data_IF_007546132706
#
_entry.id   IF_007546132706
#
_cell.length_a   1.000
_cell.length_b   1.000
_cell.length_c   1.000
_cell.angle_alpha   90.00
_cell.angle_beta   90.00
_cell.angle_gamma   90.00
#
_symmetry.space_group_name_H-M   'P 1'
#
loop_
_entity.id
_entity.type
_entity.pdbx_description
1 polymer ?
#
# COMPACT_ATOMS: atom_id res chain seq x y z
N UNK A 1 26.13 7.99 29.12
CA UNK A 1 25.30 6.32 28.54
C UNK A 1 24.64 6.76 26.57
N UNK A 2 24.77 6.35 25.77
CA UNK A 2 24.77 7.08 24.44
C UNK A 2 23.24 6.95 24.55
N UNK A 3 22.97 8.40 23.91
CA UNK A 3 20.95 8.63 24.03
C UNK A 3 20.38 7.71 23.76
N UNK A 4 21.09 7.00 22.80
CA UNK A 4 20.10 5.91 22.07
C UNK A 4 19.62 4.88 22.73
N UNK A 5 20.63 4.29 23.39
CA UNK A 5 20.52 3.69 24.73
C UNK A 5 19.42 3.41 25.73
N UNK A 6 19.67 4.70 26.41
CA UNK A 6 18.82 5.17 27.37
C UNK A 6 17.21 5.13 26.76
N UNK A 7 17.10 5.72 25.45
CA UNK A 7 15.38 5.67 24.82
C UNK A 7 15.41 4.34 24.58
N UNK A 8 16.27 3.43 24.05
CA UNK A 8 15.74 2.00 24.00
C UNK A 8 14.88 1.49 25.48
N UNK A 9 15.49 1.89 26.27
CA UNK A 9 15.70 1.03 27.90
C UNK A 9 14.26 1.74 28.31
N UNK A 10 13.95 3.02 28.00
CA UNK A 10 12.83 3.87 28.26
C UNK A 10 11.70 3.40 27.45
N UNK A 11 11.99 2.50 26.14
CA UNK A 11 10.67 2.18 25.21
C UNK A 11 10.59 0.92 25.93
N UNK A 12 11.39 0.03 26.08
CA UNK A 12 11.16 -1.02 26.57
C UNK A 12 9.60 -1.14 27.90
N UNK A 13 10.36 -0.42 28.51
CA UNK A 13 9.76 -0.17 29.97
C UNK A 13 8.45 0.33 29.30
N UNK A 14 7.98 1.14 28.56
CA UNK A 14 7.05 1.75 27.81
C UNK A 14 6.14 0.82 27.94
N UNK A 15 6.89 -0.04 26.77
CA UNK A 15 6.09 -1.43 26.24
C UNK A 15 5.54 -2.52 27.40
N UNK A 16 6.20 -2.29 28.08
CA UNK A 16 6.11 -3.44 29.22
C UNK A 16 4.63 -3.01 30.23
N UNK A 17 4.59 -1.45 30.06
CA UNK A 17 3.46 -1.04 30.89
C UNK A 17 2.20 -0.52 29.85
N UNK A 18 2.40 -1.53 28.53
CA UNK A 18 1.28 -1.88 27.54
C UNK A 18 1.25 -0.21 26.53
N UNK A 19 2.01 0.56 26.84
CA UNK A 19 2.18 2.23 26.36
C UNK A 19 2.65 1.88 25.37
N UNK A 20 2.05 1.32 23.89
CA UNK A 20 2.37 0.66 22.79
C UNK A 20 3.06 2.51 21.84
N UNK A 21 2.43 3.46 22.29
CA UNK A 21 2.00 4.84 21.13
C UNK A 21 3.89 5.33 21.97
N UNK A 22 3.65 5.44 23.34
CA UNK A 22 5.13 6.15 23.83
C UNK A 22 6.19 5.32 23.46
N UNK A 23 6.40 3.73 23.88
CA UNK A 23 7.61 2.90 22.87
C UNK A 23 7.81 3.00 21.73
N UNK A 24 6.70 3.46 21.03
CA UNK A 24 7.01 3.58 19.53
C UNK A 24 8.04 5.12 18.57
N UNK A 25 7.25 5.55 19.58
CA UNK A 25 7.85 7.05 19.39
C UNK A 25 9.30 7.02 20.34
N UNK A 26 9.48 6.42 21.39
CA UNK A 26 11.09 6.24 21.71
C UNK A 26 11.90 5.49 21.02
N UNK A 27 11.56 4.47 20.72
CA UNK A 27 12.13 3.93 19.39
C UNK A 27 12.83 4.46 18.35
N UNK A 28 11.70 5.47 17.43
CA UNK A 28 11.63 6.26 16.77
C UNK A 28 12.86 7.18 16.68
N UNK A 29 12.68 7.59 18.40
CA UNK A 29 13.94 8.45 18.76
C UNK A 29 15.08 8.17 19.04
N UNK A 30 15.51 6.83 19.80
CA UNK A 30 16.47 6.32 19.71
C UNK A 30 17.53 6.37 18.18
N UNK A 31 16.70 5.19 17.47
CA UNK A 31 17.35 5.04 15.86
C UNK A 31 17.96 6.21 15.27
N UNK A 32 16.84 7.55 15.60
CA UNK A 32 17.71 9.13 15.06
C UNK A 32 18.90 9.33 15.34
N UNK A 33 19.05 8.60 17.03
CA UNK A 33 20.25 9.10 17.23
C UNK A 33 21.37 8.09 17.00
N UNK A 34 21.28 7.05 16.14
CA UNK A 34 22.13 6.38 15.51
C UNK A 34 22.86 6.94 14.06
N UNK A 35 24.45 7.29 14.41
CA UNK A 35 25.22 7.49 13.37
C UNK A 35 25.91 6.67 13.26
N UNK A 36 26.40 6.34 11.87
CA UNK A 36 27.05 5.18 11.14
C UNK A 36 28.09 5.54 10.55
N UNK A 37 29.22 6.94 11.17
CA UNK A 37 29.97 7.42 10.34
C UNK A 37 31.54 6.39 11.13
N UNK A 38 31.85 5.75 10.82
CA UNK A 38 33.44 4.83 11.28
C UNK A 38 32.78 3.56 11.63
N UNK A 39 31.92 2.78 12.52
CA UNK A 39 31.65 1.62 12.94
C UNK A 39 32.46 0.65 13.77
N UNK A 40 33.00 1.53 15.13
CA UNK A 40 32.66 0.86 16.24
C UNK A 40 31.92 1.04 17.01
N UNK A 41 30.84 0.56 17.30
CA UNK A 41 29.59 0.31 17.95
C UNK A 41 30.01 -0.34 19.15
N UNK A 42 29.74 0.07 20.56
CA UNK A 42 29.93 -0.88 21.63
C UNK A 42 29.22 -2.00 21.73
N UNK A 43 29.27 -3.08 22.79
CA UNK A 43 28.74 -4.01 22.75
C UNK A 43 27.11 -3.83 23.30
N UNK A 44 27.37 -2.18 23.86
CA UNK A 44 25.46 -2.06 24.50
C UNK A 44 24.92 -1.16 23.60
N UNK A 45 26.12 -1.19 22.54
CA UNK A 45 25.17 -0.63 21.34
C UNK A 45 23.99 -1.68 20.68
N UNK A 46 24.93 -2.28 20.34
CA UNK A 46 24.01 -3.66 19.50
C UNK A 46 23.67 -3.98 20.29
N UNK A 47 23.57 -4.58 21.79
CA UNK A 47 22.58 -4.85 22.82
C UNK A 47 21.02 -4.49 22.62
N UNK A 48 21.53 -2.68 22.56
CA UNK A 48 19.98 -2.10 22.73
C UNK A 48 19.33 -1.95 21.05
N UNK A 49 19.96 -2.15 20.04
CA UNK A 49 19.65 -2.32 18.36
C UNK A 49 18.48 -3.50 18.63
N UNK A 50 19.22 -4.87 19.19
CA UNK A 50 18.86 -6.40 19.18
C UNK A 50 17.43 -6.20 20.26
N UNK A 51 17.40 -5.59 21.24
CA UNK A 51 16.03 -5.73 22.37
C UNK A 51 15.15 -5.05 21.62
N UNK A 52 15.72 -4.00 20.53
CA UNK A 52 14.67 -3.43 20.18
C UNK A 52 13.54 -4.04 19.19
N UNK A 53 14.48 -4.35 18.26
CA UNK A 53 14.25 -5.77 17.15
C UNK A 53 13.45 -6.56 17.91
N UNK A 54 13.63 -7.18 18.53
CA UNK A 54 13.09 -8.46 19.82
C UNK A 54 11.64 -7.94 20.26
N UNK A 55 11.22 -6.53 20.79
CA UNK A 55 10.34 -5.90 21.15
C UNK A 55 9.40 -6.06 19.82
N UNK A 56 9.54 -5.10 18.39
CA UNK A 56 9.45 -5.45 17.54
C UNK A 56 9.10 -6.77 17.16
N UNK A 57 9.37 -7.55 16.89
CA UNK A 57 9.09 -8.79 16.35
C UNK A 57 8.20 -9.29 17.61
N UNK A 58 7.94 -9.28 18.21
CA UNK A 58 7.15 -9.72 19.66
C UNK A 58 5.96 -8.89 19.83
N UNK A 59 6.15 -7.57 19.48
CA UNK A 59 4.94 -6.59 19.29
C UNK A 59 3.80 -7.89 17.92
N UNK A 60 4.40 -7.73 17.08
CA UNK A 60 3.78 -8.85 15.27
C UNK A 60 2.67 -10.17 16.07
N UNK A 61 3.41 -10.65 17.66
CA UNK A 61 2.79 -11.65 17.47
C UNK A 61 1.74 -11.31 18.56
N UNK A 62 1.49 -9.98 19.64
CA UNK A 62 0.87 -9.84 20.93
C UNK A 62 -0.43 -8.62 19.94
N UNK A 63 -0.20 -7.92 19.06
CA UNK A 63 -0.85 -7.25 18.71
C UNK A 63 -1.90 -7.54 17.81
N UNK A 64 -3.29 -7.92 17.73
CA UNK A 64 -4.09 -8.77 16.79
C UNK A 64 -4.12 -7.71 15.40
N UNK A 65 -3.85 -6.07 15.85
CA UNK A 65 -4.29 -4.93 14.49
C UNK A 65 -3.25 -5.38 14.09
N UNK A 66 -1.89 -5.70 13.89
CA UNK A 66 -0.69 -5.73 13.34
C UNK A 66 -0.77 -7.30 12.52
N UNK A 67 -0.63 -6.48 10.98
CA UNK A 67 -0.73 -7.93 10.22
C UNK A 67 0.31 -8.67 9.69
N UNK A 68 1.47 -9.94 10.12
CA UNK A 68 2.84 -9.90 9.95
C UNK A 68 2.87 -10.31 8.48
N UNK A 69 3.44 -9.59 7.71
CA UNK A 69 3.37 -9.15 6.40
C UNK A 69 4.87 -9.48 6.31
N UNK A 70 5.50 -10.36 4.60
CA UNK A 70 6.56 -10.51 4.29
C UNK A 70 7.44 -9.51 4.28
N UNK A 71 7.12 -8.59 3.95
CA UNK A 71 7.92 -7.11 4.17
C UNK A 71 8.55 -7.06 5.52
N UNK A 72 7.64 -7.10 6.62
CA UNK A 72 7.79 -6.94 7.79
C UNK A 72 8.61 -8.01 8.09
N UNK A 73 8.33 -9.33 8.55
CA UNK A 73 8.99 -10.22 8.52
C UNK A 73 10.80 -10.18 7.82
N UNK A 74 10.85 -9.91 6.29
CA UNK A 74 11.98 -9.83 5.80
C UNK A 74 12.84 -8.57 6.49
N UNK A 75 12.36 -7.58 6.98
CA UNK A 75 13.13 -6.52 7.88
C UNK A 75 13.66 -6.76 8.86
N UNK A 76 12.92 -7.17 9.92
CA UNK A 76 13.16 -7.46 11.12
C UNK A 76 14.38 -8.95 11.60
N UNK A 77 14.03 -9.95 10.18
CA UNK A 77 15.07 -10.96 9.91
C UNK A 77 16.04 -10.69 9.62
N UNK A 78 16.31 -9.61 8.72
CA UNK A 78 17.79 -9.22 7.92
C UNK A 78 18.54 -8.12 8.98
N UNK A 79 18.02 -7.47 9.85
CA UNK A 79 18.73 -6.67 11.07
C UNK A 79 18.80 -7.79 12.14
N UNK A 80 17.98 -9.05 12.39
CA UNK A 80 18.93 -10.04 13.30
C UNK A 80 19.83 -10.72 13.06
N UNK A 81 20.10 -11.31 11.70
CA UNK A 81 21.29 -11.55 10.85
C UNK A 81 22.27 -10.94 10.91
N UNK A 82 22.17 -9.35 10.72
CA UNK A 82 23.00 -8.51 10.63
C UNK A 82 23.95 -8.08 12.15
N UNK A 83 22.67 -8.17 12.86
CA UNK A 83 23.26 -8.17 14.44
C UNK A 83 24.11 -9.61 14.92
N UNK A 84 23.87 -10.59 14.49
CA UNK A 84 24.53 -11.85 14.35
C UNK A 84 25.55 -11.84 14.08
N UNK A 85 25.86 -11.40 13.07
CA UNK A 85 27.13 -11.50 12.00
C UNK A 85 27.94 -10.52 12.04
N UNK A 86 28.05 -9.64 12.91
CA UNK A 86 28.92 -8.15 13.29
C UNK A 86 29.74 -8.55 12.47
N UNK A 87 30.70 -9.30 12.70
CA UNK A 87 32.36 -9.23 12.34
C UNK A 87 32.39 -9.51 10.67
N UNK A 88 31.69 -10.33 9.87
CA UNK A 88 31.20 -10.75 8.88
C UNK A 88 30.23 -9.47 7.75
N UNK A 89 29.85 -8.72 7.98
CA UNK A 89 28.79 -7.61 7.48
C UNK A 89 29.34 -6.56 7.24
N UNK A 90 29.46 -6.26 5.73
CA UNK A 90 29.84 -4.94 5.31
C UNK A 90 29.35 -3.64 6.03
N UNK A 91 30.06 -2.75 6.54
CA UNK A 91 29.37 -1.93 7.28
C UNK A 91 27.62 -1.09 6.11
N UNK A 92 27.72 -0.71 5.32
CA UNK A 92 26.67 -0.45 4.32
C UNK A 92 25.62 -1.09 4.29
N UNK A 93 25.62 -2.89 4.23
CA UNK A 93 24.81 -3.83 4.80
C UNK A 93 24.19 -3.45 5.50
N UNK A 94 24.68 -3.31 6.69
CA UNK A 94 24.83 -3.10 8.12
C UNK A 94 23.81 -1.56 8.46
N UNK A 95 24.02 -0.89 7.51
CA UNK A 95 23.40 0.45 8.30
C UNK A 95 22.36 0.80 7.03
N UNK A 96 21.88 -0.31 6.28
CA UNK A 96 20.85 -0.65 5.49
C UNK A 96 20.04 -0.95 5.85
N UNK A 97 20.03 -2.34 6.93
CA UNK A 97 19.17 -3.12 7.32
C UNK A 97 18.75 -1.95 8.50
N UNK A 98 19.41 -1.08 9.30
CA UNK A 98 19.01 0.02 10.65
C UNK A 98 17.81 1.19 9.60
N UNK A 99 18.35 1.37 8.31
CA UNK A 99 17.89 2.62 7.50
C UNK A 99 15.97 1.72 7.66
N UNK A 100 16.16 0.55 7.24
CA UNK A 100 14.84 -0.45 6.39
C UNK A 100 14.05 -0.36 7.57
N UNK A 101 14.75 -0.67 8.85
CA UNK A 101 14.04 -1.38 10.14
C UNK A 101 13.15 0.30 10.91
N UNK A 102 14.37 0.95 10.70
CA UNK A 102 13.86 2.80 10.97
C UNK A 102 12.39 3.04 10.33
N UNK A 103 12.24 2.65 8.89
CA UNK A 103 11.40 3.27 8.00
C UNK A 103 10.35 1.90 8.78
N UNK A 104 10.17 0.51 8.91
CA UNK A 104 9.11 0.22 9.91
C UNK A 104 8.43 0.60 10.78
N UNK A 105 9.64 0.92 11.97
CA UNK A 105 8.96 1.82 12.86
C UNK A 105 8.64 3.15 12.71
N UNK A 106 8.91 3.73 11.92
CA UNK A 106 7.87 4.75 11.54
C UNK A 106 6.73 4.57 10.64
N UNK A 107 6.57 3.59 10.18
CA UNK A 107 4.93 3.17 9.88
C UNK A 107 4.28 2.42 10.72
N UNK A 108 4.56 1.82 11.98
CA UNK A 108 4.05 1.68 13.51
C UNK A 108 3.62 2.60 14.15
N UNK A 109 4.53 3.63 14.21
CA UNK A 109 3.97 4.71 14.98
C UNK A 109 2.89 5.34 13.97
N UNK A 110 2.72 5.41 12.88
CA UNK A 110 2.15 6.51 12.75
C UNK A 110 0.68 5.66 12.55
N UNK A 111 1.17 4.29 12.52
CA UNK A 111 -0.57 3.11 12.55
C UNK A 111 -0.97 3.51 13.78
N UNK A 112 0.11 3.32 15.04
CA UNK A 112 -0.47 3.52 16.25
C UNK A 112 -0.80 4.98 16.94
N UNK A 113 -0.37 6.01 16.23
CA UNK A 113 -1.01 7.26 16.29
C UNK A 113 -2.47 7.55 15.58
N UNK A 114 -2.75 6.85 14.38
CA UNK A 114 -3.92 6.61 13.62
C UNK A 114 -5.13 5.94 14.50
N UNK A 115 -4.80 5.16 15.14
CA UNK A 115 -5.76 4.08 15.89
C UNK A 115 -5.92 5.01 17.24
N UNK A 116 -5.08 5.61 17.95
CA UNK A 116 -5.30 6.07 18.95
C UNK A 116 -6.26 7.83 18.84
N UNK A 117 -5.83 8.00 17.90
CA UNK A 117 -7.03 9.31 17.33
C UNK A 117 -8.42 9.30 17.27
N UNK A 118 -8.47 7.66 16.46
CA UNK A 118 -9.88 7.38 16.55
C UNK A 118 -10.24 6.54 17.62
N UNK A 119 -9.56 6.57 18.41
CA UNK A 119 -10.00 5.55 20.00
C UNK A 119 -10.08 3.92 19.52
N UNK A 120 -10.06 3.66 18.05
CA UNK A 120 -9.84 2.49 17.31
C UNK A 120 -8.87 1.63 18.69
N UNK A 121 -9.52 0.37 19.39
CA UNK A 121 -8.47 -0.23 20.77
C UNK A 121 -7.71 -1.43 19.74
N UNK A 122 -6.51 -1.48 19.78
CA UNK A 122 -5.27 -2.14 19.92
C UNK A 122 -5.64 -3.68 19.85
N UNK A 123 -6.04 -4.23 20.98
CA UNK A 123 -6.14 -5.43 21.34
C UNK A 123 -7.50 -6.31 20.74
N UNK A 124 -8.35 -5.70 20.01
CA UNK A 124 -9.65 -6.26 19.55
C UNK A 124 -9.21 -7.67 18.60
N UNK A 125 -9.92 -8.65 19.04
CA UNK A 125 -10.12 -10.09 18.42
C UNK A 125 -10.72 -10.50 17.82
N UNK A 126 -11.45 -10.64 17.00
CA UNK A 126 -10.51 -10.61 15.50
C UNK A 126 -10.85 -9.04 15.82
N UNK A 127 -9.81 -8.55 14.98
CA UNK A 127 -9.41 -7.34 14.85
C UNK A 127 -10.66 -6.51 13.42
N UNK A 128 -11.07 -5.49 13.78
CA UNK A 128 -12.10 -4.88 12.57
C UNK A 128 -10.93 -4.76 11.54
N UNK A 129 -10.15 -4.03 11.62
CA UNK A 129 -8.53 -4.08 10.30
C UNK A 129 -6.96 -4.03 11.22
N UNK A 130 -6.54 -4.60 10.14
CA UNK A 130 -4.81 -4.75 10.94
C UNK A 130 -4.16 -3.80 9.97
N UNK A 131 -2.84 -3.35 10.50
CA UNK A 131 -1.87 -2.34 9.80
C UNK A 131 -1.22 -3.65 8.61
N UNK A 132 -0.70 -3.44 8.06
CA UNK A 132 -0.21 -4.20 7.14
C UNK A 132 1.24 -3.35 6.08
N UNK A 133 2.54 -3.88 6.33
CA UNK A 133 3.48 -3.35 5.45
C UNK A 133 3.57 -4.05 4.07
N UNK A 134 3.87 -2.94 3.20
CA UNK A 134 4.24 -3.18 2.20
C UNK A 134 5.88 -2.75 1.35
N UNK A 135 6.37 -3.49 0.54
CA UNK A 135 7.55 -2.99 0.02
C UNK A 135 7.53 -1.03 -0.57
N UNK A 136 8.57 -0.82 0.14
CA UNK A 136 9.15 0.34 0.58
C UNK A 136 8.26 1.24 1.44
N UNK A 137 8.31 0.36 2.75
CA UNK A 137 7.71 0.63 3.72
C UNK A 137 6.33 1.52 3.86
N UNK A 138 5.32 1.29 2.60
CA UNK A 138 4.07 1.92 2.62
C UNK A 138 3.25 1.06 3.98
N UNK A 139 2.31 1.56 4.91
CA UNK A 139 1.73 1.10 5.22
C UNK A 139 0.11 0.98 4.75
N UNK A 140 -0.46 -0.25 5.14
CA UNK A 140 -1.81 -0.13 4.80
C UNK A 140 -2.62 -0.69 5.54
N UNK A 141 -4.25 -0.78 5.58
CA UNK A 141 -5.18 -1.45 6.64
C UNK A 141 -5.66 -2.17 5.80
N UNK A 142 -5.42 -3.28 6.36
CA UNK A 142 -6.58 -5.06 5.71
C UNK A 142 -7.65 -4.71 6.29
N UNK A 143 -8.61 -5.26 5.59
CA UNK A 143 -9.93 -5.15 6.17
C UNK A 143 -10.44 -6.76 6.42
N UNK A 144 -10.57 -6.83 7.83
CA UNK A 144 -11.35 -8.34 8.74
C UNK A 144 -12.93 -8.11 8.53
N UNK A 145 -13.36 -7.13 8.57
CA UNK A 145 -14.75 -6.88 8.64
C UNK A 145 -16.05 -6.77 7.47
N UNK A 146 -16.73 -6.87 6.76
CA UNK A 146 -17.48 -6.09 5.76
C UNK A 146 -18.51 -5.36 6.64
N UNK A 147 -18.22 -3.93 7.19
CA UNK A 147 -19.31 -3.10 7.42
C UNK A 147 -18.43 -1.44 7.20
N UNK A 148 -19.75 -0.85 7.04
CA UNK A 148 -19.85 0.51 6.24
C UNK A 148 -18.63 1.57 7.48
N UNK A 149 -18.91 0.97 8.86
CA UNK A 149 -17.78 1.44 9.74
C UNK A 149 -16.42 1.15 9.24
N UNK A 150 -15.83 0.00 9.05
CA UNK A 150 -14.53 -0.51 8.55
C UNK A 150 -14.36 0.67 7.44
N UNK A 151 -15.03 0.36 6.55
CA UNK A 151 -15.05 1.27 5.24
C UNK A 151 -14.80 2.78 5.58
N UNK A 152 -15.39 3.67 6.65
CA UNK A 152 -15.23 4.65 6.69
C UNK A 152 -13.72 4.79 7.90
N UNK A 153 -13.20 3.96 8.46
CA UNK A 153 -11.82 3.72 8.88
C UNK A 153 -11.26 3.46 8.06
N UNK A 154 -10.83 2.42 6.93
CA UNK A 154 -9.55 2.67 5.90
C UNK A 154 -9.73 4.20 5.09
N UNK A 155 -11.16 4.69 4.75
CA UNK A 155 -11.36 5.60 3.71
C UNK A 155 -10.37 6.93 4.42
N UNK A 156 -10.94 7.10 6.00
CA UNK A 156 -10.19 8.24 7.28
C UNK A 156 -8.51 7.84 6.94
N UNK A 157 -8.04 6.27 7.09
CA UNK A 157 -6.95 6.11 7.03
C UNK A 157 -6.08 6.52 6.04
N UNK A 158 -6.35 6.30 4.29
CA UNK A 158 -6.27 6.52 3.69
C UNK A 158 -5.84 8.24 2.95
N UNK A 159 -6.97 8.99 3.61
CA UNK A 159 -7.22 9.95 3.56
C UNK A 159 -6.07 11.39 4.05
N UNK A 160 -5.76 10.71 5.55
CA UNK A 160 -4.26 11.35 6.19
C UNK A 160 -2.98 11.06 5.50
N UNK A 161 -3.14 10.41 4.15
CA UNK A 161 -2.03 10.24 3.90
C UNK A 161 -2.10 10.48 2.08
N UNK A 162 -3.60 10.97 1.60
CA UNK A 162 -3.81 11.63 0.27
C UNK A 162 -3.46 12.82 0.70
N UNK A 163 -2.26 13.22 0.00
CA UNK A 163 -1.70 15.00 0.12
C UNK A 163 -3.15 15.70 -0.37
N UNK A 164 -3.51 16.58 -0.06
CA UNK A 164 -4.79 17.84 -0.07
C UNK A 164 -4.99 18.30 -1.51
N UNK A 165 -3.96 18.19 -2.13
CA UNK A 165 -3.47 18.58 -3.73
C UNK A 165 -2.98 17.30 -4.67
N UNK A 166 -2.96 15.96 -4.48
CA UNK A 166 -2.82 14.76 -5.30
C UNK A 166 -2.78 15.88 -6.90
N UNK A 167 -2.16 16.48 -7.82
CA UNK A 167 -2.33 16.87 -9.21
C UNK A 167 -2.54 16.16 -9.80
N UNK A 168 -3.51 16.76 -10.90
CA UNK A 168 -3.52 15.44 -12.14
C UNK A 168 -2.00 14.96 -12.40
N UNK A 169 -1.74 15.50 -12.67
CA UNK A 169 0.45 15.40 -12.63
C UNK A 169 0.79 13.67 -11.54
N UNK A 170 0.30 14.04 -10.37
CA UNK A 170 0.69 12.97 -9.33
C UNK A 170 -0.25 11.58 -9.45
N UNK A 171 -1.75 12.06 -9.90
CA UNK A 171 -2.87 10.84 -9.90
C UNK A 171 -2.09 10.09 -11.14
N UNK A 172 -1.51 11.04 -12.41
CA UNK A 172 -0.64 10.56 -13.76
C UNK A 172 0.56 9.17 -13.39
N UNK A 173 1.07 9.75 -12.53
CA UNK A 173 2.56 9.40 -11.38
C UNK A 173 1.79 8.18 -11.34
N UNK A 174 1.54 8.37 -10.12
CA UNK A 174 0.67 6.69 -9.48
C UNK A 174 -0.05 6.03 -10.13
N UNK A 175 -0.79 6.04 -11.41
CA UNK A 175 -1.25 5.22 -12.26
C UNK A 175 -0.60 4.62 -13.03
N UNK A 176 0.53 5.65 -13.03
CA UNK A 176 1.60 4.79 -14.35
C UNK A 176 2.67 3.55 -13.29
N UNK A 177 3.12 4.10 -12.50
CA UNK A 177 3.55 3.02 -11.69
C UNK A 177 2.80 2.10 -11.05
N UNK A 178 1.41 2.20 -10.89
CA UNK A 178 0.19 0.71 -10.79
C UNK A 178 0.10 -0.17 -11.86
N UNK A 179 0.41 0.78 -13.01
CA UNK A 179 0.11 -0.21 -14.45
C UNK A 179 1.01 -0.88 -14.86
N UNK A 180 2.38 -0.64 -14.34
CA UNK A 180 3.78 -0.82 -14.23
C UNK A 180 4.00 -2.20 -13.49
N UNK A 181 3.51 -2.00 -12.20
CA UNK A 181 3.65 -3.12 -11.14
C UNK A 181 2.18 -4.00 -11.44
N UNK A 182 1.66 -3.63 -12.71
CA UNK A 182 0.52 -4.39 -12.77
C UNK A 182 -0.51 -4.96 -11.76
N UNK A 183 -0.61 -3.55 -10.96
CA UNK A 183 -1.21 -4.23 -10.03
C UNK A 183 -2.84 -3.15 -10.62
N UNK A 184 -3.49 -4.29 -11.06
CA UNK A 184 -4.76 -3.81 -12.38
C UNK A 184 -6.06 -3.26 -11.08
N UNK A 185 -6.41 -3.83 -10.20
CA UNK A 185 -7.14 -2.92 -8.89
C UNK A 185 -6.51 -1.80 -8.47
N UNK A 186 -5.88 -1.04 -7.66
CA UNK A 186 -5.21 0.04 -7.66
C UNK A 186 -5.20 0.85 -9.02
N UNK A 187 -5.03 0.69 -10.41
CA UNK A 187 -5.34 1.30 -11.49
C UNK A 187 -6.81 1.64 -11.67
N UNK A 188 -7.64 1.00 -11.67
CA UNK A 188 -9.10 1.00 -11.60
C UNK A 188 -9.33 2.48 -10.54
N UNK A 189 -8.74 1.69 -9.41
CA UNK A 189 -9.48 2.74 -8.41
C UNK A 189 -8.88 4.19 -8.84
N UNK A 190 -7.56 4.41 -8.73
CA UNK A 190 -6.78 5.71 -9.62
C UNK A 190 -7.44 6.73 -10.88
N UNK A 191 -7.76 5.61 -11.25
CA UNK A 191 -8.74 5.94 -12.83
C UNK A 191 -9.97 6.53 -12.01
N UNK A 192 -10.98 6.12 -11.55
CA UNK A 192 -12.24 6.20 -11.14
C UNK A 192 -11.95 7.39 -10.29
N UNK A 193 -11.26 7.63 -9.94
CA UNK A 193 -10.81 8.79 -8.62
C UNK A 193 -10.35 10.03 -9.32
N UNK A 194 -9.54 9.70 -10.41
CA UNK A 194 -9.23 11.05 -11.32
C UNK A 194 -10.36 11.55 -12.42
N UNK A 195 -11.28 10.30 -12.50
CA UNK A 195 -12.88 11.17 -13.04
C UNK A 195 -13.39 12.12 -12.12
N UNK A 196 -13.66 11.63 -10.88
CA UNK A 196 -14.20 12.47 -10.00
C UNK A 196 -13.44 13.88 -9.80
N UNK A 197 -12.77 13.60 -9.50
CA UNK A 197 -11.52 14.76 -9.40
C UNK A 197 -11.50 15.72 -10.03
N UNK A 198 -11.34 15.43 -11.36
CA UNK A 198 -10.25 16.16 -12.78
C UNK A 198 -11.49 15.54 -13.53
N UNK A 199 -12.69 16.60 -13.91
CA UNK A 199 -13.73 16.21 -15.08
C UNK A 199 -13.32 16.24 -16.26
N UNK A 200 -11.95 17.09 -16.23
CA UNK A 200 -11.48 17.43 -17.88
C UNK A 200 -10.33 15.96 -18.62
N UNK A 201 -10.41 15.37 -17.27
CA UNK A 201 -9.43 14.32 -17.82
C UNK A 201 -10.45 12.70 -18.36
N UNK A 202 -11.51 12.62 -17.71
CA UNK A 202 -12.44 11.59 -17.91
C UNK A 202 -12.43 10.74 -19.29
N UNK A 203 -12.33 11.85 -20.44
CA UNK A 203 -11.77 11.26 -21.96
C UNK A 203 -11.03 10.10 -21.71
N UNK A 204 -10.00 10.64 -21.02
CA UNK A 204 -8.43 9.97 -20.82
C UNK A 204 -8.58 8.97 -20.29
N UNK A 205 -9.02 9.08 -18.74
CA UNK A 205 -9.61 7.75 -17.80
C UNK A 205 -10.16 7.03 -18.11
N UNK A 206 -11.32 6.94 -19.11
CA UNK A 206 -12.40 5.85 -19.66
C UNK A 206 -11.61 5.05 -21.00
N UNK A 207 -10.90 6.05 -21.79
CA UNK A 207 -9.98 5.32 -22.56
C UNK A 207 -8.65 4.23 -21.97
N UNK A 208 -8.14 4.64 -20.97
CA UNK A 208 -7.39 3.66 -20.22
C UNK A 208 -7.99 2.08 -19.41
N UNK A 209 -9.14 2.63 -18.80
CA UNK A 209 -10.27 1.84 -18.21
C UNK A 209 -10.37 1.23 -19.57
N UNK A 210 -10.90 1.52 -20.43
CA UNK A 210 -11.09 0.41 -21.98
C UNK A 210 -10.21 -0.55 -22.06
N UNK A 211 -8.97 -0.25 -22.05
CA UNK A 211 -7.49 -1.03 -21.98
C UNK A 211 -7.21 -1.85 -21.23
N UNK A 212 -7.29 -1.68 -19.69
CA UNK A 212 -7.12 -2.38 -19.04
C UNK A 212 -8.26 -3.32 -18.64
N UNK A 213 -9.01 -3.34 -19.02
CA UNK A 213 -10.37 -4.24 -18.85
C UNK A 213 -10.21 -5.11 -20.05
N UNK A 214 -9.78 -4.59 -21.19
CA UNK A 214 -9.55 -5.03 -22.86
C UNK A 214 -8.23 -6.56 -22.30
N UNK A 215 -7.19 -6.03 -21.80
CA UNK A 215 -6.14 -6.24 -21.37
C UNK A 215 -6.29 -7.81 -19.95
N UNK A 216 -7.12 -7.41 -19.48
CA UNK A 216 -7.88 -8.08 -18.12
C UNK A 216 -9.19 -9.28 -19.02
N UNK A 217 -9.56 -9.22 -20.30
CA UNK A 217 -10.38 -9.87 -20.99
C UNK A 217 -12.10 -9.57 -20.39
N UNK A 218 -11.80 -8.24 -19.80
CA UNK A 218 -13.40 -8.15 -19.36
C UNK A 218 -13.84 -7.55 -20.28
N UNK A 219 -14.30 -8.05 -21.28
CA UNK A 219 -14.61 -7.01 -22.56
C UNK A 219 -16.09 -6.61 -22.51
N UNK A 220 -16.62 -6.24 -21.46
CA UNK A 220 -18.21 -6.06 -21.42
C UNK A 220 -17.42 -4.57 -20.90
N UNK A 221 -17.21 -4.69 -19.66
CA UNK A 221 -16.96 -3.43 -19.29
C UNK A 221 -15.50 -2.46 -19.88
N UNK A 222 -14.82 -3.39 -20.82
CA UNK A 222 -13.76 -2.95 -21.90
C UNK A 222 -14.62 -1.82 -22.82
N UNK A 223 -15.81 -2.38 -23.87
CA UNK A 223 -16.51 -1.96 -24.11
C UNK A 223 -17.13 -0.91 -23.80
N UNK A 224 -17.77 -0.55 -22.40
CA UNK A 224 -18.48 0.45 -21.89
C UNK A 224 -17.92 1.34 -21.64
N UNK A 225 -16.55 1.21 -21.37
CA UNK A 225 -16.03 2.02 -21.44
C UNK A 225 -14.96 3.31 -22.41
N UNK A 226 -15.06 2.48 -23.54
CA UNK A 226 -14.85 2.52 -25.20
C UNK A 226 -15.67 3.48 -25.40
N UNK A 227 -17.12 3.02 -25.10
CA UNK A 227 -18.05 4.04 -25.30
C UNK A 227 -18.27 5.13 -24.85
N UNK A 228 -17.87 4.77 -23.55
CA UNK A 228 -17.88 6.61 -22.49
C UNK A 228 -17.11 7.43 -23.44
N UNK A 229 -15.21 6.58 -23.76
CA UNK A 229 -14.79 7.96 -24.35
C UNK A 229 -14.97 8.55 -25.61
N UNK A 230 -15.62 8.36 -26.42
CA UNK A 230 -15.92 7.87 -27.73
C UNK A 230 -17.09 8.98 -27.76
N UNK A 231 -18.19 8.82 -26.89
CA UNK A 231 -19.17 10.03 -25.88
C UNK A 231 -18.61 11.51 -25.87
N UNK A 232 -17.16 11.26 -25.81
CA UNK A 232 -16.53 12.39 -24.69
C UNK A 232 -15.46 12.84 -26.09
N UNK A 233 -15.57 12.43 -27.11
CA UNK A 233 -14.47 12.76 -28.32
C UNK A 233 -13.38 12.26 -28.74
N UNK A 234 -13.03 11.04 -28.34
CA UNK A 234 -12.62 10.26 -28.61
C UNK A 234 -12.34 9.76 -30.07
N UNK A 235 -11.47 9.74 -30.98
CA UNK A 235 -11.58 9.23 -32.50
C UNK A 235 -12.02 7.70 -32.74
N UNK A 236 -13.25 7.33 -33.04
CA UNK A 236 -13.17 6.36 -33.17
C UNK A 236 -12.38 5.03 -33.63
N UNK A 237 -11.76 5.45 -34.56
CA UNK A 237 -10.92 5.30 -35.24
C UNK A 237 -9.79 4.32 -33.93
N UNK A 238 -9.36 4.91 -33.30
CA UNK A 238 -8.25 4.56 -32.13
C UNK A 238 -8.74 3.43 -31.13
N UNK A 239 -9.70 3.41 -30.87
CA UNK A 239 -10.72 2.37 -30.32
C UNK A 239 -11.08 1.14 -31.15
N UNK A 240 -11.32 1.05 -32.40
CA UNK A 240 -12.02 0.62 -33.22
C UNK A 240 -11.36 -1.16 -33.00
N UNK A 241 -10.38 -1.27 -33.23
CA UNK A 241 -9.87 -2.65 -33.12
C UNK A 241 -9.91 -3.49 -31.41
N UNK A 242 -10.08 -2.89 -30.61
CA UNK A 242 -10.11 -3.52 -29.86
C UNK A 242 -11.47 -3.34 -29.32
N UNK A 243 -12.85 -2.59 -29.68
CA UNK A 243 -13.97 -3.01 -29.44
C UNK A 243 -14.40 -4.01 -30.34
N UNK A 244 -13.85 -4.32 -31.61
CA UNK A 244 -14.18 -5.22 -32.70
C UNK A 244 -14.07 -6.24 -32.00
N UNK A 245 -12.72 -6.80 -31.23
CA UNK A 245 -11.83 -7.93 -30.31
C UNK A 245 -13.15 -7.86 -29.79
N UNK A 246 -13.57 -7.38 -28.63
CA UNK A 246 -14.21 -7.40 -27.28
C UNK A 246 -16.05 -7.92 -27.84
N UNK A 247 -16.21 -7.43 -28.90
CA UNK A 247 -17.72 -7.55 -29.37
C UNK A 247 -17.26 -8.87 -29.70
N UNK A 248 -16.52 -8.96 -30.22
CA UNK A 248 -16.29 -11.03 -31.55
C UNK A 248 -16.73 -11.96 -30.04
N UNK A 249 -15.42 -11.54 -29.10
CA UNK A 249 -15.52 -12.31 -28.03
C UNK A 249 -16.32 -12.14 -27.37
N UNK A 250 -17.53 -11.46 -26.67
CA UNK A 250 -18.65 -11.48 -26.65
C UNK A 250 -19.95 -12.12 -27.36
N UNK A 251 -19.87 -11.99 -28.45
CA UNK A 251 -20.79 -12.52 -29.10
C UNK A 251 -20.67 -13.96 -29.52
N UNK A 252 -19.20 -14.22 -28.95
CA UNK A 252 -19.04 -16.22 -29.59
C UNK A 252 -19.43 -16.38 -28.42
N UNK A 253 -18.99 -15.72 -26.96
CA UNK A 253 -19.38 -16.19 -25.90
C UNK A 253 -20.98 -16.43 -25.36
N UNK A 254 -21.87 -15.36 -25.99
CA UNK A 254 -23.13 -15.00 -25.76
C UNK A 254 -24.11 -16.32 -25.62
N UNK A 255 -24.75 -16.11 -24.67
CA UNK A 255 -25.87 -17.84 -24.22
C UNK A 255 -26.88 -18.04 -25.07
N UNK A 256 -27.79 -16.78 -25.76
CA UNK A 256 -28.47 -16.80 -27.01
C UNK A 256 -28.22 -15.81 -28.11
N UNK A 257 -28.93 -16.25 -29.27
CA UNK A 257 -28.60 -15.32 -30.46
C UNK A 257 -29.01 -13.83 -30.13
N UNK A 258 -30.03 -13.74 -29.52
CA UNK A 258 -30.25 -12.37 -29.15
C UNK A 258 -28.98 -11.49 -28.70
N UNK A 259 -28.63 -12.02 -27.86
CA UNK A 259 -27.09 -11.18 -27.08
C UNK A 259 -26.05 -10.83 -27.84
N UNK A 260 -25.96 -12.38 -28.98
CA UNK A 260 -24.95 -12.26 -29.91
C UNK A 260 -25.09 -11.32 -31.23
N UNK A 261 -26.11 -11.27 -31.47
CA UNK A 261 -26.77 -9.66 -31.89
C UNK A 261 -26.48 -8.66 -31.81
N UNK A 262 -26.96 -8.23 -30.66
CA UNK A 262 -26.45 -6.83 -29.77
C UNK A 262 -25.33 -6.68 -30.00
N UNK A 263 -23.90 -7.59 -30.03
CA UNK A 263 -22.84 -7.29 -29.86
C UNK A 263 -22.47 -7.29 -31.41
N UNK A 264 -22.58 -7.83 -32.12
CA UNK A 264 -22.99 -7.66 -34.02
C UNK A 264 -23.13 -5.84 -34.39
N UNK A 265 -24.71 -5.73 -34.10
CA UNK A 265 -25.54 -4.44 -34.21
C UNK A 265 -24.42 -3.15 -33.44
N UNK A 266 -23.64 -3.48 -32.33
CA UNK A 266 -22.96 -2.64 -31.98
C UNK A 266 -21.74 -1.98 -32.87
N UNK A 267 -21.55 -3.15 -33.83
CA UNK A 267 -20.10 -2.81 -34.36
C UNK A 267 -20.64 -2.75 -35.72
N UNK A 268 -21.77 -3.08 -36.31
CA UNK A 268 -22.41 -2.57 -37.59
C UNK A 268 -23.06 -1.03 -37.35
N UNK A 269 -23.52 -0.57 -36.75
CA UNK A 269 -23.73 0.34 -35.82
C UNK A 269 -23.35 1.49 -35.68
N UNK A 270 -22.11 1.19 -35.17
CA UNK A 270 -21.63 2.26 -34.33
C UNK A 270 -20.31 2.22 -34.76
N UNK A 271 -19.65 1.43 -36.15
CA UNK A 271 -18.00 1.51 -36.32
C UNK A 271 -18.46 1.73 -38.02
#
# INVERSE_FOLDING_TARGET
MQKHIELTHQAIAAYSSHNFEQAMDLLCKAFRQLHFSDLIFSDATYNAIFDAVEMVDVLFEHLPVLERSEEADLTIQNLKIALEELNLVEVDFFSKQVDDFQLLLKGLRVGFDFFEKRQIPLKIQPPMVSIAFKKGAYIQLIKWQNSAEVDRIINAFNASFSTPNSSLEDCQQQLELALSEGDKQRAEELLEDMMKRYPESKKQAFLKLGNLYFETKNYQKATEAYMKTIVLGTPKEMVRSNVQTACNALAAAAENPKEAGRWRDLLMNFF
#
